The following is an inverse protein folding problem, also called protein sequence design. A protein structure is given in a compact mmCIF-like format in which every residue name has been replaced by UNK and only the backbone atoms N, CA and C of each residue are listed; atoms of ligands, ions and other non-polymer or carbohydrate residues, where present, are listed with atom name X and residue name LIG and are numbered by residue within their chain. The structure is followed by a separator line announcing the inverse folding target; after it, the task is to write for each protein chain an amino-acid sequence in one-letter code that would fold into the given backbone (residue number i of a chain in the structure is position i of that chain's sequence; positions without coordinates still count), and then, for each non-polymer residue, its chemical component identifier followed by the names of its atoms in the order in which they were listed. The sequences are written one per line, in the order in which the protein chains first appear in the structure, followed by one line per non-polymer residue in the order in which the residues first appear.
data_IF_849418272715
#
_entry.id   IF_849418272715
#
_cell.length_a   1.000
_cell.length_b   1.000
_cell.length_c   1.000
_cell.angle_alpha   90.00
_cell.angle_beta   90.00
_cell.angle_gamma   90.00
#
_symmetry.space_group_name_H-M   'P 1'
#
loop_
_entity.id
_entity.type
_entity.pdbx_description
1 polymer ?
#
# COMPACT_ATOMS: atom_id res chain seq x y z
N UNK A 1 -29.93 49.64 0.24
CA UNK A 1 -29.00 48.29 1.39
C UNK A 1 -29.58 47.11 0.86
N UNK A 2 -28.79 46.68 -0.02
CA UNK A 2 -28.98 45.43 -0.65
C UNK A 2 -27.21 44.32 -0.85
N UNK A 3 -25.91 45.11 0.06
CA UNK A 3 -24.74 44.25 -0.79
C UNK A 3 -24.00 43.44 0.55
N UNK A 4 -24.76 43.24 1.62
CA UNK A 4 -24.05 42.57 2.57
C UNK A 4 -24.13 40.82 2.34
N UNK A 5 -25.03 40.84 1.62
CA UNK A 5 -25.85 39.30 1.92
C UNK A 5 -24.91 38.34 1.30
N UNK A 6 -24.21 38.47 0.21
CA UNK A 6 -23.59 37.87 -1.06
C UNK A 6 -22.44 37.46 -0.39
N UNK A 7 -21.70 38.46 0.31
CA UNK A 7 -20.10 38.04 0.78
C UNK A 7 -20.19 37.20 2.01
N UNK A 8 -21.14 36.86 2.72
CA UNK A 8 -20.87 35.78 3.35
C UNK A 8 -21.66 34.21 2.88
N UNK A 9 -21.85 34.26 2.29
CA UNK A 9 -22.32 32.81 1.31
C UNK A 9 -21.29 32.43 0.83
N UNK A 10 -20.52 33.24 0.37
CA UNK A 10 -18.53 33.14 -0.13
C UNK A 10 -17.66 32.56 0.75
N UNK A 11 -18.18 33.20 2.11
CA UNK A 11 -17.29 32.78 3.42
C UNK A 11 -17.57 31.31 3.86
N UNK A 12 -18.84 31.19 3.61
CA UNK A 12 -19.48 29.61 4.40
C UNK A 12 -18.56 28.72 3.10
N UNK A 13 -18.64 29.13 1.63
CA UNK A 13 -18.12 27.97 1.26
C UNK A 13 -16.84 27.29 1.28
N UNK A 14 -15.85 28.58 1.27
CA UNK A 14 -14.51 28.11 1.61
C UNK A 14 -14.06 28.02 2.79
N UNK A 15 -14.88 27.17 4.14
CA UNK A 15 -14.51 26.97 5.15
C UNK A 15 -14.95 25.16 4.95
N UNK A 16 -15.40 24.50 4.27
CA UNK A 16 -15.26 23.45 3.99
C UNK A 16 -14.74 22.41 3.05
N UNK A 17 -13.79 23.57 2.77
CA UNK A 17 -12.76 22.66 1.27
C UNK A 17 -11.42 21.78 2.20
N UNK A 18 -10.99 23.15 3.29
CA UNK A 18 -9.50 22.36 3.96
C UNK A 18 -9.57 21.31 4.69
N UNK A 19 -10.43 20.84 5.26
CA UNK A 19 -10.12 19.74 5.90
C UNK A 19 -10.23 18.20 4.89
N UNK A 20 -11.05 17.86 3.81
CA UNK A 20 -10.47 16.89 2.83
C UNK A 20 -9.06 16.79 2.06
N UNK A 21 -9.29 17.66 2.07
CA UNK A 21 -7.28 18.22 1.42
C UNK A 21 -6.29 17.80 2.45
N UNK A 22 -6.69 18.17 3.77
CA UNK A 22 -5.97 17.93 4.96
C UNK A 22 -5.70 16.37 5.26
N UNK A 23 -6.55 15.70 5.08
CA UNK A 23 -7.01 14.19 5.68
C UNK A 23 -5.99 13.15 4.26
N UNK A 24 -6.24 14.03 2.82
CA UNK A 24 -6.04 13.11 1.87
C UNK A 24 -4.28 13.53 1.65
N UNK A 25 -4.04 14.74 2.24
CA UNK A 25 -2.57 14.68 2.45
C UNK A 25 -1.25 14.05 3.36
N UNK A 26 -2.17 13.79 4.85
CA UNK A 26 -1.98 13.22 5.62
C UNK A 26 -1.89 11.57 5.28
N UNK A 27 -2.66 10.87 4.87
CA UNK A 27 -2.29 9.37 4.23
C UNK A 27 -1.40 9.06 3.87
N UNK A 28 -1.66 9.62 2.18
CA UNK A 28 -0.92 9.64 1.39
C UNK A 28 0.89 9.97 1.58
N UNK A 29 0.86 10.98 2.23
CA UNK A 29 2.59 11.61 2.46
C UNK A 29 2.81 10.27 3.21
N UNK A 30 2.20 9.98 4.73
CA UNK A 30 2.66 8.94 5.33
C UNK A 30 2.84 7.52 4.69
N UNK A 31 2.31 6.79 3.83
CA UNK A 31 2.38 5.83 2.75
C UNK A 31 3.68 6.18 2.26
N UNK A 32 3.53 7.06 1.83
CA UNK A 32 5.21 7.51 0.97
C UNK A 32 6.02 7.60 1.67
N UNK A 33 6.36 7.95 3.11
CA UNK A 33 7.11 8.10 3.92
C UNK A 33 8.03 7.13 4.57
N UNK A 34 6.92 5.69 4.10
CA UNK A 34 7.41 3.99 4.21
C UNK A 34 7.22 3.60 3.28
N UNK A 35 7.47 3.96 2.04
CA UNK A 35 7.90 4.08 0.85
C UNK A 35 7.14 2.84 -0.19
N UNK A 36 5.69 3.22 0.34
CA UNK A 36 5.00 2.91 -0.67
C UNK A 36 4.67 3.37 -1.67
N UNK A 37 4.20 2.92 -2.94
CA UNK A 37 4.28 3.13 -4.83
C UNK A 37 2.93 3.26 -4.62
N UNK A 38 2.64 3.47 -5.72
CA UNK A 38 1.25 3.70 -6.52
C UNK A 38 0.34 4.44 -5.79
N UNK A 39 0.42 5.11 -5.28
CA UNK A 39 -0.67 5.93 -3.88
C UNK A 39 -1.64 6.56 -4.60
N UNK A 40 -3.02 6.30 -4.76
CA UNK A 40 -3.69 6.84 -5.41
C UNK A 40 -4.96 6.90 -4.53
N UNK A 41 -5.29 8.62 -3.71
CA UNK A 41 -6.39 8.59 -2.85
C UNK A 41 -7.62 9.05 -3.73
N UNK A 42 -8.75 8.64 -2.77
CA UNK A 42 -10.22 8.79 -3.49
C UNK A 42 -11.04 9.35 -2.38
N UNK A 43 -11.64 10.22 -1.80
CA UNK A 43 -12.78 10.16 -1.09
C UNK A 43 -14.15 10.52 -1.91
N UNK A 44 -15.25 9.19 -1.04
CA UNK A 44 -16.75 9.48 -1.76
C UNK A 44 -17.23 9.01 -0.57
N UNK A 45 -18.18 10.02 -0.21
CA UNK A 45 -19.06 10.33 0.77
C UNK A 45 -18.31 9.81 2.22
N UNK A 46 -18.77 8.90 3.02
CA UNK A 46 -18.15 8.61 4.18
C UNK A 46 -16.95 7.46 4.18
N UNK A 47 -16.42 7.11 2.72
CA UNK A 47 -15.56 6.25 2.96
C UNK A 47 -14.09 7.06 1.90
N UNK A 48 -12.80 6.67 2.67
CA UNK A 48 -11.73 7.13 1.86
C UNK A 48 -10.93 5.76 0.96
N UNK A 49 -10.62 5.83 -0.07
CA UNK A 49 -9.75 4.41 -0.57
C UNK A 49 -8.17 5.38 -1.11
N UNK A 50 -8.05 4.13 -0.56
CA UNK A 50 -6.12 4.62 -0.91
C UNK A 50 -5.73 2.89 -1.86
N UNK A 51 -5.19 3.77 -2.70
CA UNK A 51 -4.04 2.44 -3.50
C UNK A 51 -2.55 2.91 -2.96
N UNK A 52 -1.63 1.35 -2.98
CA UNK A 52 -0.69 1.18 -2.62
C UNK A 52 0.05 -0.12 -2.96
N UNK A 53 1.15 0.02 -3.15
CA UNK A 53 2.08 -0.84 -3.82
C UNK A 53 3.20 -1.37 -2.68
N UNK A 54 3.45 -2.50 -2.04
CA UNK A 54 4.62 -2.45 -1.40
C UNK A 54 6.17 -3.34 -2.38
N UNK A 55 7.23 -2.44 -2.55
CA UNK A 55 8.58 -2.49 -3.06
C UNK A 55 9.64 -2.02 -1.90
N UNK A 56 9.26 -2.20 -0.76
CA UNK A 56 9.96 -1.77 0.00
C UNK A 56 10.26 -3.18 1.08
N UNK A 57 9.60 -3.74 1.89
CA UNK A 57 9.32 -4.88 2.24
C UNK A 57 9.59 -6.15 1.73
N UNK A 58 9.98 -6.86 2.46
CA UNK A 58 10.16 -7.88 1.61
C UNK A 58 9.10 -9.15 1.45
N UNK A 59 8.52 -8.87 2.83
CA UNK A 59 7.18 -9.64 3.24
C UNK A 59 6.12 -8.71 3.08
N UNK A 60 5.34 -9.46 2.32
CA UNK A 60 3.83 -8.56 1.69
C UNK A 60 3.09 -8.75 2.99
N UNK A 61 2.84 -9.33 3.38
CA UNK A 61 2.17 -8.93 5.02
C UNK A 61 2.95 -7.89 5.81
N UNK A 62 3.88 -7.99 5.92
CA UNK A 62 4.96 -7.05 6.72
C UNK A 62 4.44 -5.85 5.70
N UNK A 63 4.53 -5.23 4.81
CA UNK A 63 3.81 -4.42 3.47
C UNK A 63 2.80 -3.50 4.11
N UNK A 64 1.59 -4.84 4.28
CA UNK A 64 0.67 -4.37 4.43
C UNK A 64 0.12 -3.96 6.42
N UNK A 65 1.02 -4.34 7.06
CA UNK A 65 0.87 -4.46 8.34
C UNK A 65 1.12 -2.50 8.19
N UNK A 66 2.62 -2.17 7.88
CA UNK A 66 2.94 -1.09 8.21
C UNK A 66 2.20 0.58 7.51
N UNK A 67 1.71 -0.53 6.19
CA UNK A 67 0.13 0.51 5.34
C UNK A 67 -0.67 1.28 6.74
N UNK A 68 -1.41 -0.27 6.53
CA UNK A 68 -2.14 -0.16 8.08
C UNK A 68 -1.92 1.15 9.23
N UNK A 69 -0.65 0.68 9.91
CA UNK A 69 -0.43 1.73 10.95
C UNK A 69 -0.13 2.70 10.39
N UNK A 70 0.38 3.34 9.32
CA UNK A 70 0.86 4.64 8.84
C UNK A 70 -1.16 5.55 8.59
N UNK A 71 -1.62 4.71 8.11
CA UNK A 71 -3.16 5.12 8.05
C UNK A 71 -3.76 5.22 9.13
N UNK A 72 -3.74 4.57 10.16
CA UNK A 72 -3.82 4.22 11.88
C UNK A 72 -3.45 5.91 12.78
N UNK A 73 -2.42 6.06 11.89
CA UNK A 73 -1.54 7.45 12.89
C UNK A 73 -2.10 8.13 12.05
N UNK A 74 -2.68 8.67 10.78
CA UNK A 74 -3.45 9.53 9.90
C UNK A 74 -4.70 9.68 11.14
N UNK A 75 -4.99 11.33 10.75
CA UNK A 75 -6.54 11.70 11.30
C UNK A 75 -7.62 11.63 10.61
N UNK A 76 -7.71 10.30 10.27
CA UNK A 76 -9.56 10.07 9.27
C UNK A 76 -10.26 9.79 10.12
N UNK A 77 -11.19 10.92 9.55
CA UNK A 77 -12.53 10.58 10.45
C UNK A 77 -13.51 9.68 9.71
N UNK A 78 -13.19 8.86 8.57
CA UNK A 78 -14.11 8.11 7.73
C UNK A 78 -13.30 6.60 7.96
N UNK A 79 -14.22 6.01 7.27
CA UNK A 79 -14.04 4.55 7.08
C UNK A 79 -13.20 4.13 5.97
N UNK A 80 -12.04 4.00 5.99
CA UNK A 80 -10.79 3.47 4.95
C UNK A 80 -10.89 2.04 4.29
N UNK A 81 -10.69 2.07 2.67
CA UNK A 81 -10.50 0.77 2.19
C UNK A 81 -8.81 1.08 1.89
N UNK A 82 -8.03 0.28 2.01
CA UNK A 82 -6.65 0.26 1.68
C UNK A 82 -6.58 -0.86 0.42
N UNK A 83 -6.54 -0.85 -0.54
CA UNK A 83 -6.39 -2.17 -1.69
C UNK A 83 -4.82 -2.12 -1.96
N UNK A 84 -4.15 -3.11 -1.91
CA UNK A 84 -2.68 -3.46 -2.26
C UNK A 84 -2.71 -3.43 -3.77
N UNK A 85 -1.73 -3.01 -4.10
CA UNK A 85 -1.35 -3.95 -5.25
C UNK A 85 0.09 -4.64 -5.20
N UNK A 86 0.28 -5.35 -6.35
CA UNK A 86 1.84 -5.90 -7.24
C UNK A 86 1.37 -5.54 -8.94
N UNK A 87 2.53 -5.34 -9.06
CA UNK A 87 2.97 -4.94 -10.29
C UNK A 87 1.94 -3.95 -10.76
N UNK A 88 1.25 -2.56 -10.57
CA UNK A 88 -0.17 -2.03 -10.27
C UNK A 88 -1.63 -3.36 -10.65
N UNK A 89 -1.50 -4.21 -10.21
CA UNK A 89 -2.65 -5.26 -10.39
C UNK A 89 -3.42 -5.18 -8.88
N UNK A 90 -4.41 -4.64 -8.77
CA UNK A 90 -5.12 -5.27 -7.08
C UNK A 90 -5.08 -6.27 -6.90
N UNK A 91 -4.66 -6.57 -5.65
CA UNK A 91 -4.37 -7.95 -5.10
C UNK A 91 -5.87 -8.39 -4.18
N UNK A 92 -6.30 -7.58 -3.26
CA UNK A 92 -6.72 -7.45 -1.89
C UNK A 92 -6.82 -5.62 -1.51
N UNK A 93 -8.57 -5.62 -0.80
CA UNK A 93 -9.28 -4.78 -0.45
C UNK A 93 -9.19 -5.00 1.08
N UNK A 94 -8.52 -3.98 2.26
CA UNK A 94 -8.51 -3.78 3.58
C UNK A 94 -9.24 -3.08 4.17
N UNK A 95 -10.33 -3.48 4.74
CA UNK A 95 -11.89 -2.65 5.11
C UNK A 95 -11.76 -2.07 6.50
N UNK A 96 -11.22 -0.85 6.62
CA UNK A 96 -11.58 -0.14 7.85
C UNK A 96 -12.37 0.78 8.38
N UNK A 97 -13.55 0.30 9.05
CA UNK A 97 -14.76 0.99 9.27
C UNK A 97 -14.36 2.34 10.32
N UNK A 98 -14.84 3.41 10.58
CA UNK A 98 -14.14 4.72 10.91
C UNK A 98 -14.82 4.28 12.33
N UNK A 99 -15.78 3.23 12.75
CA UNK A 99 -16.27 2.97 14.01
C UNK A 99 -14.97 1.96 15.18
N UNK A 100 -14.23 1.26 13.88
CA UNK A 100 -13.15 0.55 14.68
C UNK A 100 -11.27 1.52 14.43
N UNK A 101 -11.60 2.72 13.61
CA UNK A 101 -10.99 3.82 13.72
C UNK A 101 -10.65 4.26 14.66
N UNK A 102 -11.97 5.25 15.05
CA UNK A 102 -12.42 5.68 16.53
C UNK A 102 -11.97 5.33 18.00
N UNK A 103 -12.26 3.76 18.17
CA UNK A 103 -12.19 2.77 19.16
C UNK A 103 -10.75 2.82 19.32
N UNK A 104 -9.85 2.65 18.32
CA UNK A 104 -8.53 2.41 18.16
C UNK A 104 -8.25 3.87 18.57
N UNK A 105 -8.07 4.85 18.34
CA UNK A 105 -8.14 6.42 18.48
C UNK A 105 -8.10 6.84 20.13
N UNK A 106 -9.22 6.31 20.26
CA UNK A 106 -9.60 6.38 22.16
C UNK A 106 -9.02 5.44 22.72
N UNK A 107 -7.93 4.93 22.86
CA UNK A 107 -7.21 3.44 23.20
C UNK A 107 -8.40 2.35 23.59
N UNK A 108 -9.38 2.17 23.28
CA UNK A 108 -10.26 1.16 23.87
C UNK A 108 -10.09 0.22 23.25
N UNK A 109 -9.45 0.04 22.10
CA UNK A 109 -9.02 -1.41 21.48
C UNK A 109 -7.62 -1.66 20.93
N UNK A 110 -7.20 -2.72 21.59
CA UNK A 110 -5.53 -2.33 20.81
C UNK A 110 -5.48 -3.00 19.22
N UNK A 111 -4.49 -2.84 18.87
CA UNK A 111 -3.61 -2.88 17.25
C UNK A 111 -4.04 -4.58 17.24
N UNK A 112 -3.97 -5.40 17.38
CA UNK A 112 -4.43 -6.77 17.24
C UNK A 112 -5.73 -7.20 17.42
N UNK A 113 -6.68 -6.29 17.86
CA UNK A 113 -8.31 -6.26 17.38
C UNK A 113 -8.60 -5.59 16.49
N UNK A 114 -7.58 -4.74 16.24
CA UNK A 114 -7.90 -3.95 14.73
C UNK A 114 -7.85 -4.45 13.56
N UNK A 115 -6.67 -5.54 13.69
CA UNK A 115 -6.54 -6.57 12.86
C UNK A 115 -7.21 -7.91 13.13
N UNK A 116 -8.26 -8.53 13.73
CA UNK A 116 -8.70 -9.39 13.84
C UNK A 116 -10.20 -8.93 13.23
N UNK A 117 -10.46 -7.35 13.67
CA UNK A 117 -11.91 -7.44 12.90
C UNK A 117 -12.09 -6.54 11.51
N UNK A 118 -10.74 -5.84 11.36
CA UNK A 118 -10.67 -5.48 9.54
C UNK A 118 -11.29 -6.25 8.81
N UNK A 119 -12.09 -5.86 7.77
CA UNK A 119 -12.48 -6.54 6.78
C UNK A 119 -10.71 -6.74 5.79
N UNK A 120 -11.02 -8.69 5.64
CA UNK A 120 -10.12 -8.40 4.04
C UNK A 120 -11.56 -8.95 2.72
N UNK A 121 -11.08 -8.68 1.77
CA UNK A 121 -11.76 -8.81 0.65
C UNK A 121 -10.84 -9.18 -0.47
N UNK A 122 -10.94 -9.89 -1.31
CA UNK A 122 -10.22 -10.66 -2.94
C UNK A 122 -10.70 -9.92 -3.77
N UNK A 123 -12.02 -9.27 -3.36
CA UNK A 123 -13.08 -8.47 -4.45
C UNK A 123 -12.91 -6.71 -4.21
N UNK A 124 -12.06 -6.08 -5.68
CA UNK A 124 -11.46 -4.84 -5.38
C UNK A 124 -12.22 -4.05 -6.08
N UNK A 125 -13.05 -4.47 -7.40
CA UNK A 125 -13.61 -3.40 -8.07
C UNK A 125 -14.09 -2.75 -7.87
N UNK A 126 -15.28 -2.32 -6.74
CA UNK A 126 -15.60 -1.49 -6.26
C UNK A 126 -14.63 -0.33 -5.30
N UNK A 127 -13.80 -0.67 -4.78
CA UNK A 127 -12.80 0.49 -4.49
C UNK A 127 -12.01 0.98 -5.59
N UNK A 128 -11.28 0.12 -6.31
CA UNK A 128 -10.66 0.67 -7.43
C UNK A 128 -12.04 1.52 -8.54
N UNK A 129 -13.26 1.31 -8.82
CA UNK A 129 -13.71 2.06 -9.38
C UNK A 129 -13.62 4.02 -8.47
N UNK A 130 -13.60 3.65 -7.29
CA UNK A 130 -13.85 4.96 -6.51
C UNK A 130 -12.44 5.66 -6.99
N UNK A 131 -11.58 5.17 -7.16
CA UNK A 131 -9.73 5.54 -7.08
C UNK A 131 -9.63 5.55 -8.80
N UNK A 132 -10.36 5.54 -10.21
CA UNK A 132 -10.40 5.31 -11.23
C UNK A 132 -9.91 6.73 -11.59
N UNK A 133 -11.02 7.49 -10.99
CA UNK A 133 -10.87 9.29 -11.61
C UNK A 133 -9.77 9.93 -10.71
N UNK A 134 -9.36 9.10 -10.05
CA UNK A 134 -8.19 10.36 -9.28
C UNK A 134 -6.82 10.61 -9.87
N UNK A 135 -6.78 12.10 -9.43
CA UNK A 135 -5.83 12.48 -11.28
C UNK A 135 -4.80 12.12 -10.58
N UNK A 136 -4.19 11.77 -9.58
CA UNK A 136 -2.65 11.61 -9.82
C UNK A 136 -2.39 10.18 -8.83
N UNK A 137 -1.37 9.58 -9.20
CA UNK A 137 -0.74 8.64 -8.80
C UNK A 137 0.78 9.61 -7.98
N UNK A 138 0.50 9.22 -7.25
CA UNK A 138 1.89 9.71 -6.06
C UNK A 138 3.13 8.44 -5.67
N UNK A 139 4.28 8.58 -5.87
CA UNK A 139 5.36 7.68 -5.84
C UNK A 139 4.96 6.58 -6.76
N UNK A 140 4.90 6.67 -8.22
CA UNK A 140 4.54 5.56 -9.56
C UNK A 140 6.09 4.78 -9.10
N UNK A 141 5.47 3.53 -9.46
CA UNK A 141 6.43 2.29 -9.69
C UNK A 141 7.17 2.01 -11.01
N UNK A 142 6.12 2.61 -12.10
CA UNK A 142 6.78 2.35 -13.40
C UNK A 142 7.69 3.21 -13.79
N UNK A 143 9.29 2.42 -14.41
CA UNK A 143 10.01 2.79 -14.61
C UNK A 143 11.23 2.82 -13.46
N UNK A 144 11.00 2.74 -12.43
CA UNK A 144 12.27 2.64 -10.74
C UNK A 144 13.05 1.12 -11.68
N UNK A 145 14.28 1.53 -10.73
CA UNK A 145 14.88 0.43 -11.32
C UNK A 145 15.74 -0.11 -9.52
N UNK A 146 14.86 -1.26 -9.68
CA UNK A 146 15.07 -1.66 -8.17
C UNK A 146 16.34 -2.82 -8.24
N UNK A 147 17.46 -2.84 -7.02
CA UNK A 147 18.55 -3.66 -6.92
C UNK A 147 18.37 -4.60 -5.63
N UNK A 148 17.89 -5.87 -6.23
CA UNK A 148 17.76 -7.22 -5.18
C UNK A 148 18.74 -7.97 -4.95
N UNK A 149 19.46 -8.58 -3.74
CA UNK A 149 20.15 -9.77 -3.91
C UNK A 149 19.56 -10.57 -3.10
N UNK A 150 19.63 -12.21 -4.18
CA UNK A 150 18.96 -13.20 -3.23
C UNK A 150 19.75 -14.38 -2.71
N UNK A 151 19.33 -14.27 -1.98
CA UNK A 151 20.66 -15.65 -1.29
C UNK A 151 19.80 -16.90 -1.81
N UNK A 152 20.12 -17.66 -2.57
CA UNK A 152 19.67 -18.95 -2.50
C UNK A 152 20.22 -20.36 -2.49
N UNK A 153 18.85 -21.18 -1.41
CA UNK A 153 19.76 -22.31 -0.91
C UNK A 153 19.33 -23.25 -1.71
N UNK A 154 19.80 -24.22 -2.77
CA UNK A 154 19.07 -25.50 -3.15
C UNK A 154 19.30 -26.42 -2.13
N UNK A 155 18.59 -27.85 -1.95
CA UNK A 155 18.59 -29.09 -0.88
C UNK A 155 18.21 -29.99 -1.62
N UNK A 156 18.97 -31.19 -2.62
CA UNK A 156 18.38 -32.09 -3.33
C UNK A 156 18.77 -33.56 -2.35
N UNK A 157 17.89 -33.94 -2.19
CA UNK A 157 17.61 -35.20 -1.49
C UNK A 157 18.17 -36.46 -2.80
N UNK A 158 19.65 -37.29 -2.43
CA UNK A 158 19.73 -37.74 -4.06
C UNK A 158 20.26 -39.41 -3.23
N UNK A 159 19.44 -40.37 -4.20
CA UNK A 159 19.77 -41.47 -3.10
C UNK A 159 20.69 -42.51 -2.88
N UNK A 160 21.66 -42.25 -4.18
CA UNK A 160 22.48 -43.54 -4.48
C UNK A 160 23.42 -43.57 -4.26
N UNK A 161 24.46 -42.10 -4.18
CA UNK A 161 25.95 -41.67 -4.22
C UNK A 161 25.70 -40.73 -2.93
N UNK A 162 25.37 -40.25 -2.74
CA UNK A 162 24.85 -39.07 -2.08
C UNK A 162 23.83 -38.65 -0.91
N UNK A 163 24.22 -38.89 0.19
CA UNK A 163 22.73 -38.66 1.04
C UNK A 163 22.14 -37.14 0.59
N UNK A 164 22.54 -36.08 0.22
CA UNK A 164 22.60 -34.48 -0.11
C UNK A 164 23.44 -34.40 -0.90
N UNK A 165 22.58 -33.62 -1.69
CA UNK A 165 23.32 -32.63 -2.43
C UNK A 165 23.00 -30.76 -2.47
N UNK A 166 23.66 -30.19 -2.36
CA UNK A 166 23.68 -28.43 -1.71
C UNK A 166 24.13 -27.61 -2.81
N UNK A 167 23.68 -26.57 -2.93
CA UNK A 167 24.23 -25.15 -3.31
C UNK A 167 23.71 -24.18 -2.62
N UNK A 168 24.68 -23.33 -2.53
CA UNK A 168 24.66 -22.19 -2.08
C UNK A 168 24.99 -20.84 -3.18
N UNK A 169 24.01 -20.15 -3.64
CA UNK A 169 24.35 -19.20 -4.88
C UNK A 169 24.20 -17.55 -4.29
N UNK A 170 24.31 -16.63 -4.47
CA UNK A 170 24.29 -15.12 -4.30
C UNK A 170 23.39 -14.94 -5.99
N UNK A 171 22.57 -14.24 -6.30
CA UNK A 171 21.38 -13.98 -7.35
C UNK A 171 21.22 -12.23 -7.21
N UNK A 172 22.42 -11.35 -7.47
CA UNK A 172 21.90 -10.02 -7.89
C UNK A 172 20.96 -9.55 -8.78
N UNK A 173 20.05 -9.20 -8.76
CA UNK A 173 19.02 -9.17 -9.59
C UNK A 173 18.46 -7.56 -9.61
N UNK A 174 18.62 -7.03 -11.30
CA UNK A 174 17.88 -5.79 -11.67
C UNK A 174 16.37 -5.58 -11.83
N UNK A 175 15.40 -5.52 -11.20
CA UNK A 175 14.43 -5.72 -11.27
C UNK A 175 13.48 -3.73 -11.67
N UNK A 176 12.07 -4.01 -12.57
CA UNK A 176 11.99 -3.28 -13.10
C UNK A 176 10.27 -2.82 -13.61
N UNK A 177 9.66 -2.36 -13.49
CA UNK A 177 8.38 -2.02 -13.39
C UNK A 177 8.03 -1.71 -14.49
N UNK A 178 7.43 -1.79 -15.84
CA UNK A 178 7.10 -1.51 -17.34
C UNK A 178 6.09 -1.06 -17.36
N UNK A 179 4.94 -1.30 -16.75
CA UNK A 179 3.44 -1.20 -17.16
C UNK A 179 2.69 -2.14 -16.30
N UNK A 180 1.50 -1.74 -15.71
CA UNK A 180 0.22 -2.13 -15.02
C UNK A 180 0.68 -3.83 -15.96
N UNK A 181 1.12 -4.96 -14.48
CA UNK A 181 1.49 -5.89 -14.50
C UNK A 181 2.80 -6.38 -15.62
N UNK A 182 3.49 -6.07 -15.89
CA UNK A 182 4.56 -6.01 -16.37
C UNK A 182 5.49 -5.58 -15.94
N UNK A 183 6.75 -6.34 -15.79
CA UNK A 183 8.07 -6.40 -14.67
C UNK A 183 9.44 -7.15 -15.73
N UNK A 184 10.20 -6.39 -15.44
CA UNK A 184 11.21 -7.35 -16.28
C UNK A 184 12.77 -7.05 -15.04
N UNK A 185 13.27 -8.49 -14.89
CA UNK A 185 14.32 -8.59 -14.25
C UNK A 185 15.79 -8.79 -14.81
N UNK A 186 16.78 -9.13 -15.12
CA UNK A 186 17.53 -9.42 -15.04
C UNK A 186 18.40 -9.66 -13.77
N UNK A 187 18.93 -10.73 -13.77
CA UNK A 187 19.73 -11.78 -12.43
C UNK A 187 20.77 -12.31 -13.22
N UNK A 188 21.83 -12.62 -12.34
CA UNK A 188 23.27 -12.82 -12.43
C UNK A 188 23.46 -13.89 -11.38
N UNK A 189 23.56 -14.99 -11.50
CA UNK A 189 23.89 -16.45 -10.12
C UNK A 189 25.34 -16.49 -10.06
N UNK A 190 25.62 -16.34 -8.83
CA UNK A 190 27.19 -17.05 -8.29
C UNK A 190 26.56 -18.30 -7.47
N UNK A 191 27.38 -18.96 -7.62
CA UNK A 191 27.81 -20.14 -6.85
C UNK A 191 28.56 -19.79 -5.94
N UNK A 192 28.60 -19.92 -4.89
CA UNK A 192 29.34 -19.43 -3.02
C UNK A 192 29.85 -21.13 -3.13
N UNK A 193 29.18 -21.88 -2.85
CA UNK A 193 29.39 -23.12 -2.40
C UNK A 193 28.75 -24.00 -3.04
N UNK A 194 28.43 -25.32 -3.03
CA UNK A 194 28.07 -26.91 -4.12
C UNK A 194 28.63 -28.10 -3.35
N UNK A 195 28.09 -29.17 -3.22
CA UNK A 195 28.55 -30.07 -3.33
C UNK A 195 28.03 -31.26 -3.81
#
# INVERSE_FOLDING_TARGET
MKKHSISYLLFSICCLLPNAIASAQSVTEKLKAIGMENIRYAETGECITVTFENNVYRSTYQGIGEAIDACLESNVNKSLQLVALENQIPQLCISLPDTLLNDYREEKISLMQVYAEMGISIDTDHAMKAVENAKEIENPSAWKVDVIVYPELFLKNNSLNKLYTYAVNLSPAIEMGLWKGGKLTAQVVFPIAAN
#
